data_IF_864498075107
#
_entry.id   IF_864498075107
#
_cell.length_a   1.000
_cell.length_b   1.000
_cell.length_c   1.000
_cell.angle_alpha   90.00
_cell.angle_beta   90.00
_cell.angle_gamma   90.00
#
_symmetry.space_group_name_H-M   'P 1'
#
loop_
_entity.id
_entity.type
_entity.pdbx_description
1 polymer ?
#
# COMPACT_ATOMS: atom_id res chain seq x y z
N UNK A 1 8.54 12.63 -5.15
CA UNK A 1 8.15 11.39 -5.72
C UNK A 1 8.29 10.80 -6.69
N UNK A 2 8.79 9.48 -6.82
CA UNK A 2 9.41 9.00 -8.13
C UNK A 2 8.76 7.96 -8.46
N UNK A 3 8.52 7.39 -9.40
CA UNK A 3 8.07 5.81 -9.42
C UNK A 3 8.41 4.57 -8.23
N UNK A 4 9.36 4.92 -8.04
CA UNK A 4 9.93 4.05 -6.79
C UNK A 4 9.40 4.07 -5.62
N UNK A 5 8.22 5.29 -5.15
CA UNK A 5 7.65 5.29 -4.12
C UNK A 5 6.79 4.95 -4.29
N UNK A 6 5.97 4.19 -5.60
CA UNK A 6 4.88 3.91 -5.66
C UNK A 6 4.98 2.26 -6.00
N UNK A 7 3.93 1.37 -5.49
CA UNK A 7 4.13 0.22 -5.97
C UNK A 7 2.54 -1.15 -5.40
N UNK A 8 2.95 -2.11 -6.37
CA UNK A 8 1.59 -2.54 -6.08
C UNK A 8 1.38 -3.39 -4.96
N UNK A 9 0.48 -3.42 -4.97
CA UNK A 9 0.06 -4.62 -3.40
C UNK A 9 0.59 -5.88 -3.01
N UNK A 10 0.96 -5.97 -4.49
CA UNK A 10 2.20 -7.66 -4.41
C UNK A 10 3.51 -7.07 -3.61
N UNK A 11 4.17 -6.27 -4.22
CA UNK A 11 5.48 -5.81 -4.14
C UNK A 11 5.31 -5.28 -2.79
N UNK A 12 4.42 -4.62 -2.38
CA UNK A 12 4.28 -4.17 -0.67
C UNK A 12 3.99 -5.18 0.11
N UNK A 13 3.19 -6.37 -0.43
CA UNK A 13 3.09 -7.22 0.79
C UNK A 13 3.99 -7.82 0.84
N UNK A 14 5.03 -8.43 0.00
CA UNK A 14 6.55 -9.19 -0.10
C UNK A 14 7.33 -7.95 1.04
N UNK A 15 7.52 -6.89 0.51
CA UNK A 15 8.37 -5.95 1.68
C UNK A 15 8.26 -5.69 3.00
N UNK A 16 6.66 -6.04 3.44
CA UNK A 16 6.56 -5.50 4.36
C UNK A 16 6.06 -6.93 5.45
N UNK A 17 5.61 -7.73 4.79
CA UNK A 17 5.02 -9.58 5.20
C UNK A 17 3.71 -9.33 5.68
N UNK A 18 3.04 -8.57 4.61
CA UNK A 18 1.38 -8.29 4.55
C UNK A 18 1.07 -8.87 3.57
N UNK A 19 -0.21 -9.68 3.85
CA UNK A 19 -0.82 -10.36 2.01
C UNK A 19 -1.14 -8.72 1.54
N UNK A 20 -1.56 -9.15 0.52
CA UNK A 20 -1.71 -8.09 -0.66
C UNK A 20 -3.24 -8.23 -1.05
N UNK A 21 -4.15 -9.49 -0.20
CA UNK A 21 -5.79 -8.99 -0.51
C UNK A 21 -5.46 -8.51 1.43
N UNK A 22 -5.38 -7.81 2.33
CA UNK A 22 -5.67 -7.24 3.46
C UNK A 22 -4.87 -5.77 2.72
N UNK A 23 -3.89 -5.30 2.14
CA UNK A 23 -3.79 -4.25 1.66
C UNK A 23 -5.15 -3.62 0.98
N UNK A 24 -5.51 -4.42 -0.14
CA UNK A 24 -6.61 -3.91 -1.28
C UNK A 24 -7.54 -3.91 -0.17
N UNK A 25 -8.12 -4.46 0.97
CA UNK A 25 -8.83 -4.44 2.06
C UNK A 25 -8.80 -2.78 2.59
N UNK A 26 -7.64 -2.75 3.10
CA UNK A 26 -7.49 -1.22 3.20
C UNK A 26 -7.55 0.35 1.86
N UNK A 27 -7.23 -0.30 1.12
CA UNK A 27 -7.74 0.11 -0.42
C UNK A 27 -8.84 0.79 -0.37
N UNK A 28 -9.75 -0.45 0.19
CA UNK A 28 -11.23 -0.22 -0.25
C UNK A 28 -12.08 0.73 0.53
N UNK A 29 -11.29 1.01 2.05
CA UNK A 29 -12.20 1.55 3.08
C UNK A 29 -12.73 1.03 3.70
N UNK A 30 -12.43 -0.08 3.84
CA UNK A 30 -13.39 -1.09 4.44
C UNK A 30 -12.56 -1.35 6.09
N UNK A 31 -11.19 -0.23 6.63
CA UNK A 31 -11.30 -0.21 7.86
C UNK A 31 -10.55 0.90 8.11
N UNK A 32 -10.94 1.39 9.18
CA UNK A 32 -10.88 2.51 10.09
C UNK A 32 -10.02 3.44 9.96
N UNK A 33 -8.64 2.94 10.04
CA UNK A 33 -7.19 3.31 10.02
C UNK A 33 -6.51 2.81 8.95
N UNK A 34 -7.29 2.60 7.77
CA UNK A 34 -6.16 2.24 6.21
C UNK A 34 -5.46 3.54 5.35
N UNK A 35 -5.38 3.27 4.42
CA UNK A 35 -4.41 4.14 3.53
C UNK A 35 -5.75 5.58 2.77
N UNK A 36 -4.98 6.83 3.05
CA UNK A 36 -5.82 8.22 2.99
C UNK A 36 -5.55 8.05 1.34
N UNK A 37 -6.82 8.80 0.72
CA UNK A 37 -7.12 9.13 -0.82
C UNK A 37 -5.72 9.32 -1.64
N UNK A 38 -4.88 9.76 -1.24
CA UNK A 38 -3.72 10.50 -1.57
C UNK A 38 -2.59 9.37 -1.49
N UNK A 39 -2.72 8.14 -1.08
CA UNK A 39 -1.74 7.01 -0.71
C UNK A 39 -2.20 5.68 -1.59
N UNK A 40 -3.21 5.46 -2.08
CA UNK A 40 -3.50 4.90 -2.90
C UNK A 40 -4.08 5.00 -3.83
N UNK A 41 -3.89 4.48 -5.20
CA UNK A 41 -4.46 4.25 -6.66
C UNK A 41 -5.11 3.32 -7.32
N UNK A 42 -6.09 2.93 -7.69
CA UNK A 42 -6.82 2.11 -8.80
C UNK A 42 -6.08 2.06 -10.27
N UNK A 43 -5.00 1.10 -10.79
CA UNK A 43 -4.63 1.26 -11.70
C UNK A 43 -4.65 0.38 -12.75
N UNK A 44 -6.11 0.25 -13.48
CA UNK A 44 -6.48 -1.16 -13.79
C UNK A 44 -7.05 -2.12 -12.82
N UNK A 45 -6.69 -3.31 -13.29
CA UNK A 45 -6.85 -4.31 -12.42
C UNK A 45 -6.39 -4.65 -11.11
N UNK A 46 -5.26 -3.91 -10.90
CA UNK A 46 -4.13 -3.34 -9.70
C UNK A 46 -4.11 -2.19 -8.88
N UNK A 47 -3.98 -2.80 -7.49
CA UNK A 47 -3.95 -1.29 -6.45
C UNK A 47 -2.74 -1.03 -6.46
N UNK A 48 -2.12 0.18 -6.80
CA UNK A 48 -0.93 0.87 -6.17
C UNK A 48 -1.34 1.60 -4.71
N UNK A 49 0.10 0.96 -4.51
CA UNK A 49 0.09 2.42 -2.45
C UNK A 49 1.40 3.05 -2.73
N UNK A 50 1.63 4.05 -2.39
CA UNK A 50 2.64 4.96 -1.90
C UNK A 50 3.43 4.13 -0.62
N UNK A 51 5.40 4.18 -0.78
CA UNK A 51 5.51 3.79 0.05
C UNK A 51 5.50 4.80 1.67
N UNK A 52 5.24 5.71 1.51
CA UNK A 52 4.77 6.56 2.69
C UNK A 52 3.69 5.83 3.13
N UNK A 53 2.67 5.87 2.45
CA UNK A 53 1.05 5.30 3.11
C UNK A 53 1.31 3.81 3.74
N UNK A 54 2.61 2.95 3.42
CA UNK A 54 2.91 1.84 3.69
C UNK A 54 3.42 2.30 5.40
N UNK A 55 4.57 2.55 5.22
CA UNK A 55 5.16 3.55 6.13
C UNK A 55 4.63 3.75 7.15
N UNK A 56 3.74 4.53 7.02
CA UNK A 56 3.29 5.07 7.85
C UNK A 56 1.91 4.04 8.71
N UNK A 57 1.47 2.97 8.62
CA UNK A 57 0.97 1.89 8.60
C UNK A 57 1.23 1.00 8.89
N UNK A 58 2.61 0.53 8.52
CA UNK A 58 3.16 -0.73 9.08
C UNK A 58 4.59 -1.15 9.45
N UNK A 59 5.38 0.67 9.08
CA UNK A 59 6.34 1.27 9.81
C UNK A 59 7.73 1.29 8.34
N UNK A 60 8.64 1.74 9.18
CA UNK A 60 9.56 1.89 8.37
C UNK A 60 9.92 0.78 7.11
N UNK A 61 10.01 0.27 6.30
CA UNK A 61 10.30 -0.44 5.37
C UNK A 61 12.06 -0.96 6.24
N UNK A 62 12.11 -2.54 6.15
CA UNK A 62 13.57 -2.80 6.81
C UNK A 62 14.15 -3.24 5.51
N UNK A 63 15.57 -2.42 5.90
CA UNK A 63 16.66 -3.15 4.80
C UNK A 63 16.95 -4.71 4.74
#
# INVERSE_FOLDING_TARGET
MTVDDVMTTLEAGERWGVTPNSLKQNCQGRVKNGFKENEFRKSGRTWLVTRAGMERLYGKEKE
#
